data_IF_447730279959
#
_entry.id   IF_447730279959
#
_cell.length_a   1.000
_cell.length_b   1.000
_cell.length_c   1.000
_cell.angle_alpha   90.00
_cell.angle_beta   90.00
_cell.angle_gamma   90.00
#
_symmetry.space_group_name_H-M   'P 1'
#
loop_
_entity.id
_entity.type
_entity.pdbx_description
1 polymer ?
#
# COMPACT_ATOMS: atom_id res chain seq x y z
N UNK A 1 5.90 -21.34 -15.22
CA UNK A 1 5.34 -21.47 -16.88
C UNK A 1 3.48 -21.17 -16.89
N UNK A 2 3.04 -22.53 -15.59
CA UNK A 2 1.88 -22.51 -15.94
C UNK A 2 0.92 -21.60 -15.28
N UNK A 3 1.89 -20.55 -14.69
CA UNK A 3 0.87 -19.47 -13.98
C UNK A 3 0.54 -18.32 -15.00
N UNK A 4 1.70 -18.11 -15.73
CA UNK A 4 1.70 -17.29 -16.87
C UNK A 4 0.61 -17.68 -18.41
N UNK A 5 0.39 -18.34 -17.91
CA UNK A 5 -0.85 -19.16 -19.06
C UNK A 5 -2.05 -18.92 -18.47
N UNK A 6 -2.56 -19.55 -17.11
CA UNK A 6 -3.58 -19.25 -16.40
C UNK A 6 -4.12 -17.88 -16.57
N UNK A 7 -2.54 -17.07 -15.96
CA UNK A 7 -3.43 -15.47 -15.99
C UNK A 7 -3.63 -14.68 -17.36
N UNK A 8 -3.76 -15.59 -18.19
CA UNK A 8 -4.45 -14.49 -19.04
C UNK A 8 -5.98 -14.98 -19.65
N UNK A 9 -6.77 -16.25 -18.71
CA UNK A 9 -8.38 -15.80 -18.84
C UNK A 9 -8.67 -14.58 -18.65
N UNK A 10 -9.81 -14.42 -19.35
CA UNK A 10 -10.66 -13.11 -18.77
C UNK A 10 -10.96 -12.83 -17.37
N UNK A 11 -11.56 -13.46 -16.65
CA UNK A 11 -11.87 -13.24 -15.43
C UNK A 11 -10.09 -12.96 -14.91
N UNK A 12 -9.32 -13.43 -14.87
CA UNK A 12 -7.66 -13.10 -14.31
C UNK A 12 -8.33 -10.96 -14.61
N UNK A 13 -7.93 -11.00 -15.74
CA UNK A 13 -8.06 -9.67 -16.09
C UNK A 13 -8.96 -8.70 -15.48
N UNK A 14 -10.22 -8.92 -15.55
CA UNK A 14 -11.66 -8.32 -14.74
C UNK A 14 -10.98 -8.27 -12.78
N UNK A 15 -10.40 -9.58 -12.27
CA UNK A 15 -10.14 -9.01 -11.22
C UNK A 15 -8.52 -8.70 -11.10
N UNK A 16 -7.88 -8.33 -11.96
CA UNK A 16 -6.70 -7.42 -11.97
C UNK A 16 -7.01 -5.60 -11.81
N UNK A 17 -7.97 -5.55 -13.00
CA UNK A 17 -8.61 -4.07 -12.50
C UNK A 17 -9.35 -3.75 -11.39
N UNK A 18 -10.13 -4.78 -11.00
CA UNK A 18 -10.89 -4.76 -9.79
C UNK A 18 -9.99 -4.56 -8.36
N UNK A 19 -8.91 -5.42 -8.29
CA UNK A 19 -7.85 -5.09 -7.47
C UNK A 19 -7.24 -3.60 -7.35
N UNK A 20 -6.47 -3.44 -8.53
CA UNK A 20 -6.26 -2.36 -8.68
C UNK A 20 -6.96 -0.86 -8.05
N UNK A 21 -8.32 -0.72 -8.87
CA UNK A 21 -9.04 0.37 -7.75
C UNK A 21 -9.16 -0.31 -6.31
N UNK A 22 -9.41 -1.28 -5.90
CA UNK A 22 -9.76 -1.75 -4.03
C UNK A 22 -8.35 -1.31 -3.58
N UNK A 23 -7.18 -1.37 -4.28
CA UNK A 23 -6.08 -0.94 -3.40
C UNK A 23 -5.08 0.32 -3.57
N UNK A 24 -6.09 0.82 -5.20
CA UNK A 24 -5.18 2.58 -4.87
C UNK A 24 -6.44 3.21 -3.94
N UNK A 25 -7.67 3.11 -3.52
CA UNK A 25 -8.64 4.03 -2.97
C UNK A 25 -8.28 3.96 -1.49
N UNK A 26 -7.69 2.93 -0.75
CA UNK A 26 -7.17 3.19 0.52
C UNK A 26 -5.98 3.70 0.94
N UNK A 27 -5.36 3.59 -0.05
CA UNK A 27 -3.72 4.18 -0.55
C UNK A 27 -4.15 5.81 -0.24
N UNK A 28 -4.64 6.04 -1.55
CA UNK A 28 -4.86 7.93 -1.36
C UNK A 28 -5.54 7.94 -0.41
N UNK A 29 -6.69 7.30 0.17
CA UNK A 29 -7.46 7.81 1.46
C UNK A 29 -6.14 8.17 2.92
N UNK A 30 -5.80 6.64 3.00
CA UNK A 30 -5.34 6.89 3.77
C UNK A 30 -3.64 7.81 4.48
N UNK A 31 -2.96 8.01 2.50
CA UNK A 31 -1.80 8.49 2.27
C UNK A 31 -2.27 9.93 2.57
N UNK A 32 -3.73 10.54 2.34
CA UNK A 32 -4.35 11.70 2.81
C UNK A 32 -4.05 12.37 3.94
N UNK A 33 -4.92 11.68 4.33
CA UNK A 33 -4.82 11.65 6.15
C UNK A 33 -3.85 11.70 7.01
N UNK A 34 -2.82 10.92 6.36
CA UNK A 34 -1.40 10.82 7.15
C UNK A 34 -0.55 12.12 6.77
N UNK A 35 -0.81 12.68 5.29
CA UNK A 35 -0.28 13.97 4.93
C UNK A 35 -0.45 15.07 5.57
N UNK A 36 -1.66 14.90 6.18
CA UNK A 36 -2.04 15.48 7.11
C UNK A 36 -1.98 16.10 8.31
N UNK A 37 -1.79 14.84 8.78
CA UNK A 37 -1.24 14.64 10.25
C UNK A 37 0.52 14.90 10.47
N UNK A 38 1.00 14.87 9.38
CA UNK A 38 2.35 14.88 9.46
C UNK A 38 2.83 15.72 8.93
N UNK A 39 2.22 17.04 8.66
CA UNK A 39 2.37 18.46 8.27
C UNK A 39 2.89 18.28 6.82
N UNK A 40 2.47 17.34 5.76
CA UNK A 40 3.04 17.29 4.21
C UNK A 40 4.75 16.61 4.26
N UNK A 41 4.99 16.19 5.21
CA UNK A 41 6.04 15.50 5.24
C UNK A 41 6.50 14.25 4.66
N UNK A 42 5.16 13.32 5.00
CA UNK A 42 4.66 12.08 4.84
C UNK A 42 3.36 12.20 4.07
N UNK A 43 3.53 12.10 2.76
CA UNK A 43 2.35 11.93 1.78
C UNK A 43 1.81 10.65 1.05
N UNK A 44 0.67 10.71 0.16
CA UNK A 44 0.26 9.59 -0.15
C UNK A 44 1.20 8.95 -1.04
N UNK A 45 1.70 10.11 -2.27
CA UNK A 45 2.94 9.60 -3.16
C UNK A 45 3.81 8.53 -2.23
N UNK A 46 4.25 8.62 -0.78
CA UNK A 46 5.41 8.04 -1.05
C UNK A 46 4.84 6.48 0.15
N UNK A 47 3.87 6.35 0.68
CA UNK A 47 2.63 5.27 0.54
C UNK A 47 2.51 4.43 -0.80
N UNK A 48 2.46 5.20 -1.75
CA UNK A 48 2.30 4.36 -3.12
C UNK A 48 3.47 3.82 -4.03
N UNK A 49 4.61 4.61 -3.36
CA UNK A 49 5.20 3.91 -3.79
C UNK A 49 6.09 2.91 -3.09
N UNK A 50 6.31 2.69 -2.08
CA UNK A 50 6.43 2.02 -0.88
C UNK A 50 5.49 0.61 -1.32
N UNK A 51 3.94 0.70 -1.33
CA UNK A 51 3.05 -0.15 -1.92
C UNK A 51 3.52 -0.59 -3.14
N UNK A 52 4.15 -0.31 -4.31
CA UNK A 52 4.38 -0.53 -5.13
C UNK A 52 5.70 -1.13 -5.23
N UNK A 53 6.74 -0.92 -4.76
CA UNK A 53 8.03 -1.62 -4.85
C UNK A 53 7.67 -2.99 -3.77
N UNK A 54 6.96 -2.95 -2.36
CA UNK A 54 6.90 -3.70 -1.34
C UNK A 54 6.10 -5.41 -2.27
N UNK A 55 5.12 -4.43 -3.39
CA UNK A 55 3.96 -5.66 -3.88
C UNK A 55 5.05 -6.65 -4.99
N UNK A 56 5.61 -5.59 -5.81
CA UNK A 56 6.66 -6.27 -6.29
C UNK A 56 7.39 -7.23 -5.95
N UNK A 57 8.40 -6.95 -5.02
CA UNK A 57 8.98 -8.02 -4.33
C UNK A 57 8.36 -8.97 -3.53
N UNK A 58 7.04 -8.38 -2.89
CA UNK A 58 6.21 -9.74 -2.48
C UNK A 58 6.08 -10.67 -4.03
N UNK A 59 5.38 -9.92 -4.77
CA UNK A 59 4.47 -11.23 -5.92
C UNK A 59 5.58 -11.74 -6.67
N UNK A 60 7.12 -11.66 -6.89
CA UNK A 60 7.69 -12.09 -7.48
C UNK A 60 8.29 -13.77 -6.48
N UNK A 61 8.54 -13.35 -4.94
CA UNK A 61 9.79 -13.48 -3.79
C UNK A 61 8.51 -14.61 -3.08
N UNK A 62 7.17 -14.26 -2.88
CA UNK A 62 6.34 -15.31 -1.70
C UNK A 62 5.61 -16.45 -2.20
N UNK A 63 5.81 -17.34 -1.03
CA UNK A 63 4.83 -18.65 -1.49
C UNK A 63 3.55 -18.34 -1.36
N UNK A 64 3.14 -17.62 -1.18
CA UNK A 64 1.38 -17.23 -1.51
C UNK A 64 1.05 -15.90 -2.44
N UNK A 65 1.05 -15.61 -3.67
CA UNK A 65 0.82 -14.47 -4.45
C UNK A 65 -0.12 -13.79 -4.39
N UNK A 66 -1.22 -14.69 -3.64
CA UNK A 66 -2.56 -14.06 -3.41
C UNK A 66 -3.10 -12.97 -2.53
N UNK A 67 -1.89 -13.10 -1.45
CA UNK A 67 -2.21 -12.11 -0.29
C UNK A 67 -1.82 -10.74 -1.09
N UNK A 68 -2.65 -9.66 -0.64
CA UNK A 68 -2.36 -7.97 -1.53
C UNK A 68 -2.05 -7.62 0.04
N UNK A 69 -0.89 -6.89 -0.46
CA UNK A 69 0.11 -5.85 0.95
C UNK A 69 -0.68 -4.35 1.07
N UNK A 70 -0.69 -4.00 1.54
CA UNK A 70 -1.46 -2.70 1.76
C UNK A 70 -1.19 -1.73 3.28
N UNK A 71 -1.36 -0.89 3.27
CA UNK A 71 -1.28 0.33 4.32
C UNK A 71 -2.33 0.28 4.86
N UNK A 72 -2.58 -0.13 6.22
CA UNK A 72 -3.98 -0.43 7.11
C UNK A 72 -4.30 0.66 8.15
N UNK A 73 -5.34 0.90 8.85
CA UNK A 73 -6.01 1.48 9.93
C UNK A 73 -4.26 1.82 10.83
N UNK A 74 -4.74 0.77 11.15
CA UNK A 74 -3.80 0.51 12.93
C UNK A 74 -2.38 1.33 12.79
N UNK A 75 -1.70 0.84 11.49
CA UNK A 75 -0.33 1.35 11.19
C UNK A 75 -0.10 2.60 10.99
N UNK A 76 -1.30 3.47 10.01
CA UNK A 76 -1.12 4.63 9.94
C UNK A 76 -1.68 5.88 11.53
N UNK A 77 -1.89 5.12 12.61
CA UNK A 77 -2.50 5.19 13.58
C UNK A 77 -1.03 5.45 14.65
N UNK A 78 -0.15 4.36 14.47
CA UNK A 78 0.83 4.20 14.93
C UNK A 78 2.26 4.68 14.42
N UNK A 79 2.07 5.57 13.25
CA UNK A 79 2.99 6.24 12.54
C UNK A 79 2.67 7.94 12.79
N UNK A 80 1.42 8.39 13.33
CA UNK A 80 0.87 9.78 13.49
C UNK A 80 1.51 9.60 15.19
N UNK A 81 1.28 8.53 15.93
CA UNK A 81 2.07 8.95 17.17
C UNK A 81 3.21 8.73 17.38
N UNK A 82 3.76 8.45 16.63
CA UNK A 82 5.49 8.35 16.31
C UNK A 82 5.75 9.85 16.29
N UNK A 83 5.25 10.27 15.10
CA UNK A 83 5.29 11.68 14.62
C UNK A 83 5.37 12.86 15.73
N UNK A 84 4.22 12.42 15.95
CA UNK A 84 3.75 13.78 17.43
C UNK A 84 4.80 13.35 18.87
N UNK A 85 5.39 12.03 18.51
CA UNK A 85 6.17 11.97 19.74
C UNK A 85 7.74 12.15 19.60
N UNK A 86 8.32 12.23 17.88
CA UNK A 86 9.12 13.15 17.95
C UNK A 86 9.60 14.15 18.02
N UNK A 87 8.20 14.99 17.38
CA UNK A 87 7.73 16.41 17.64
C UNK A 87 7.80 17.05 19.09
N UNK A 88 7.20 16.32 19.92
CA UNK A 88 7.65 16.46 21.52
C UNK A 88 8.82 16.35 22.14
N UNK A 89 9.65 15.79 21.99
CA UNK A 89 10.89 15.27 21.67
C UNK A 89 11.89 16.42 21.40
N UNK A 90 11.54 17.08 20.47
CA UNK A 90 12.50 18.05 19.82
C UNK A 90 13.50 17.27 18.39
N UNK A 91 12.88 16.11 18.26
CA UNK A 91 13.82 15.67 16.93
C UNK A 91 13.31 15.81 16.10
#
# INVERSE_FOLDING_TARGET
>A
WSDFKDALALQCVASWIFLYFACLSPIITFGGLLGEATGKNMAAMESLVSGFVCGMGYGFFSGQPLTILGSTGPVLVFETIVFEFCRQIGW
#
